data_IF_629248265257
#
_entry.id   IF_629248265257
#
_cell.length_a   1.000
_cell.length_b   1.000
_cell.length_c   1.000
_cell.angle_alpha   90.00
_cell.angle_beta   90.00
_cell.angle_gamma   90.00
#
_symmetry.space_group_name_H-M   'P 1'
#
loop_
_entity.id
_entity.type
_entity.pdbx_description
1 polymer ?
#
# COMPACT_ATOMS: atom_id res chain seq x y z
N UNK A 1 -48.36 -38.11 -14.12
CA UNK A 1 -47.99 -36.43 -14.26
C UNK A 1 -46.67 -36.48 -13.09
N UNK A 2 -45.34 -36.34 -13.63
CA UNK A 2 -44.95 -35.77 -12.65
C UNK A 2 -44.18 -34.68 -12.50
N UNK A 3 -43.92 -34.95 -10.77
CA UNK A 3 -43.80 -33.47 -10.18
C UNK A 3 -42.50 -32.67 -10.33
N UNK A 4 -42.51 -32.24 -10.73
CA UNK A 4 -41.12 -30.99 -11.10
C UNK A 4 -40.07 -30.63 -9.58
N UNK A 5 -39.60 -31.21 -9.38
CA UNK A 5 -38.39 -30.72 -7.87
C UNK A 5 -38.12 -29.41 -8.49
N UNK A 6 -38.32 -28.29 -7.68
CA UNK A 6 -37.99 -27.02 -7.84
C UNK A 6 -36.69 -26.99 -7.48
N UNK A 7 -35.42 -27.13 -8.38
CA UNK A 7 -34.40 -27.00 -7.52
C UNK A 7 -33.53 -26.08 -6.85
N UNK A 8 -33.77 -26.15 -6.00
CA UNK A 8 -33.17 -24.67 -4.80
C UNK A 8 -32.07 -24.90 -5.86
N UNK A 9 -31.98 -22.96 -5.89
CA UNK A 9 -30.65 -22.42 -6.47
C UNK A 9 -29.62 -22.09 -5.34
N UNK A 10 -28.59 -22.84 -4.98
CA UNK A 10 -27.73 -22.74 -3.93
C UNK A 10 -27.74 -21.15 -3.58
N UNK A 11 -28.06 -20.29 -3.22
CA UNK A 11 -27.29 -18.79 -2.97
C UNK A 11 -25.54 -18.86 -3.02
N UNK A 12 -25.00 -18.24 -4.00
CA UNK A 12 -23.37 -18.34 -3.69
C UNK A 12 -23.00 -18.00 -2.26
N UNK A 13 -22.40 -18.93 -1.98
CA UNK A 13 -21.74 -18.62 -0.68
C UNK A 13 -21.02 -16.50 -0.68
N UNK A 14 -21.29 -15.94 0.16
CA UNK A 14 -20.58 -14.70 0.20
C UNK A 14 -19.65 -14.98 0.46
N UNK A 15 -18.51 -14.28 -0.11
CA UNK A 15 -17.49 -13.97 0.34
C UNK A 15 -16.84 -13.84 1.54
N UNK A 16 -16.38 -14.30 2.34
CA UNK A 16 -15.27 -13.51 3.57
C UNK A 16 -15.27 -12.20 3.37
N UNK A 17 -15.84 -11.17 3.55
CA UNK A 17 -15.95 -10.08 3.53
C UNK A 17 -14.95 -9.26 4.90
N UNK A 18 -13.76 -9.93 5.51
CA UNK A 18 -13.54 -9.61 6.46
C UNK A 18 -11.94 -9.47 6.43
N UNK A 19 -11.29 -8.23 7.07
CA UNK A 19 -10.25 -7.93 6.54
C UNK A 19 -9.16 -8.71 6.55
N UNK A 20 -8.03 -9.06 5.86
CA UNK A 20 -6.85 -10.00 6.17
C UNK A 20 -6.00 -9.72 7.57
N UNK A 21 -5.05 -10.48 8.07
CA UNK A 21 -4.83 -10.12 9.13
C UNK A 21 -3.73 -9.20 8.79
N UNK A 22 -3.24 -8.74 7.60
CA UNK A 22 -1.92 -7.90 7.10
C UNK A 22 -2.86 -6.74 6.89
N UNK A 23 -4.28 -6.25 6.95
CA UNK A 23 -4.85 -5.26 5.84
C UNK A 23 -5.34 -5.16 7.49
N UNK A 24 -5.46 -5.79 8.53
CA UNK A 24 -5.70 -5.05 9.85
C UNK A 24 -4.82 -4.86 11.14
N UNK A 25 -3.55 -5.52 10.76
CA UNK A 25 -2.19 -4.47 10.78
C UNK A 25 -1.87 -3.47 10.95
N UNK A 26 -1.49 -3.57 9.65
CA UNK A 26 -1.60 -1.81 8.74
C UNK A 26 -2.54 -0.88 9.42
N UNK A 27 -4.11 -1.44 9.56
CA UNK A 27 -5.16 -0.08 9.83
C UNK A 27 -4.71 -0.01 11.46
N UNK A 28 -4.21 -0.91 12.48
CA UNK A 28 -4.22 -0.56 13.54
C UNK A 28 -2.36 -0.01 13.93
N UNK A 29 -1.53 -0.05 13.21
CA UNK A 29 -0.47 0.34 13.13
C UNK A 29 -0.36 2.54 12.70
N UNK A 30 -1.51 2.17 11.54
CA UNK A 30 -1.75 3.80 11.35
C UNK A 30 -2.84 4.25 12.28
N UNK A 31 -3.41 3.80 12.86
CA UNK A 31 -3.87 4.64 14.01
C UNK A 31 -3.37 4.53 15.32
N UNK A 32 -2.94 3.76 15.81
CA UNK A 32 -1.65 4.14 16.47
C UNK A 32 -0.62 4.78 16.38
N UNK A 33 -0.01 5.26 15.55
CA UNK A 33 0.77 6.13 15.20
C UNK A 33 0.39 7.83 14.69
N UNK A 34 -1.26 7.71 14.60
CA UNK A 34 -2.22 8.70 14.17
C UNK A 34 -2.01 9.45 12.75
N UNK A 35 -1.13 8.26 12.28
CA UNK A 35 -0.98 8.23 10.46
C UNK A 35 -2.07 8.50 9.40
N UNK A 36 -2.16 9.24 8.21
CA UNK A 36 -2.80 9.13 7.84
C UNK A 36 -1.85 8.73 5.97
N UNK A 37 -1.59 8.09 5.67
CA UNK A 37 -0.79 7.11 4.86
C UNK A 37 -1.51 7.19 3.49
N UNK A 38 -0.93 7.83 2.78
CA UNK A 38 -1.14 8.02 1.09
C UNK A 38 -1.00 7.67 0.01
N UNK A 39 -0.92 7.17 -0.96
CA UNK A 39 -0.34 6.69 -1.90
C UNK A 39 -0.95 7.69 -3.45
N UNK A 40 -0.11 8.05 -4.10
CA UNK A 40 -0.47 9.75 -5.32
C UNK A 40 0.68 9.22 -6.15
N UNK A 41 -0.28 9.05 -7.54
CA UNK A 41 0.07 8.85 -8.74
C UNK A 41 -0.27 10.08 -9.55
N UNK A 42 0.75 10.69 -10.09
CA UNK A 42 0.72 11.97 -11.16
C UNK A 42 0.93 11.81 -12.29
N UNK A 43 0.24 12.18 -13.47
CA UNK A 43 0.52 12.13 -14.88
C UNK A 43 0.65 13.78 -15.25
N UNK A 44 1.25 14.02 -15.97
CA UNK A 44 1.86 15.14 -17.02
C UNK A 44 1.31 14.71 -18.05
N UNK A 45 0.28 15.37 -19.10
CA UNK A 45 0.48 15.49 -20.43
C UNK A 45 0.63 16.95 -20.86
N UNK A 46 1.22 17.15 -22.14
CA UNK A 46 1.66 17.91 -22.70
C UNK A 46 0.82 18.69 -23.46
N UNK A 47 -0.54 18.50 -23.23
CA UNK A 47 -1.84 18.64 -24.06
C UNK A 47 -2.93 18.79 -22.92
N UNK A 48 -4.53 19.18 -23.47
CA UNK A 48 -5.19 18.92 -22.99
C UNK A 48 -5.69 17.59 -22.83
N UNK A 49 -6.45 17.02 -21.93
CA UNK A 49 -6.80 15.60 -21.88
C UNK A 49 -8.01 15.36 -22.10
N UNK A 50 -8.85 14.33 -22.64
CA UNK A 50 -10.05 13.73 -23.10
C UNK A 50 -11.03 13.49 -21.20
N UNK A 51 -11.56 14.79 -20.91
CA UNK A 51 -11.99 14.40 -19.69
C UNK A 51 -12.73 13.11 -19.39
N UNK A 52 -13.30 12.87 -20.75
CA UNK A 52 -14.78 11.81 -20.83
C UNK A 52 -14.02 10.22 -20.01
N UNK A 53 -12.88 10.29 -20.87
CA UNK A 53 -12.22 9.14 -20.67
C UNK A 53 -11.56 9.01 -19.67
N UNK A 54 -11.29 10.09 -18.70
CA UNK A 54 -10.81 10.62 -17.36
C UNK A 54 -11.76 9.57 -16.44
N UNK A 55 -13.02 10.50 -16.83
CA UNK A 55 -13.99 9.73 -15.86
C UNK A 55 -15.07 8.87 -16.27
N UNK A 56 -14.77 7.71 -17.21
CA UNK A 56 -14.82 6.33 -17.73
C UNK A 56 -13.43 5.76 -16.76
N UNK A 57 -12.86 6.11 -16.82
CA UNK A 57 -11.68 5.71 -15.91
C UNK A 57 -11.70 5.35 -14.01
N UNK A 58 -12.63 6.87 -14.31
CA UNK A 58 -13.02 7.09 -12.62
C UNK A 58 -13.45 6.16 -11.96
N UNK A 59 -14.55 5.72 -13.02
CA UNK A 59 -16.06 4.93 -12.98
C UNK A 59 -15.49 3.46 -12.34
N UNK A 60 -14.69 3.37 -13.15
CA UNK A 60 -14.15 1.54 -13.62
C UNK A 60 -13.68 1.60 -12.27
N UNK A 61 -12.13 2.71 -11.89
CA UNK A 61 -11.57 2.40 -10.56
C UNK A 61 -12.89 2.20 -9.77
N UNK A 62 -14.07 2.71 -9.31
CA UNK A 62 -15.11 3.00 -8.07
C UNK A 62 -15.83 1.51 -8.37
N UNK A 63 -15.37 0.96 -9.75
CA UNK A 63 -16.35 -0.29 -9.99
C UNK A 63 -14.91 -1.71 -9.55
N UNK A 64 -13.92 -1.15 -9.20
CA UNK A 64 -12.80 -2.39 -8.89
C UNK A 64 -12.37 -1.78 -7.31
N UNK A 65 -11.10 -2.44 -7.07
CA UNK A 65 -10.83 -2.91 -5.52
C UNK A 65 -10.74 -1.18 -5.23
N UNK A 66 -10.94 -0.26 -5.08
CA UNK A 66 -10.83 0.84 -4.96
C UNK A 66 -12.49 1.51 -4.75
N UNK A 67 -13.05 0.79 -5.41
CA UNK A 67 -14.71 0.81 -4.86
C UNK A 67 -15.23 0.41 -3.74
N UNK A 68 -14.53 -0.30 -2.53
CA UNK A 68 -14.44 -0.33 -1.25
C UNK A 68 -13.77 0.73 -0.13
N UNK A 69 -14.62 0.11 0.91
CA UNK A 69 -14.59 0.68 2.43
C UNK A 69 -14.13 -0.23 3.22
N UNK A 70 -13.44 0.18 4.27
CA UNK A 70 -13.27 -0.72 5.73
C UNK A 70 -14.46 -0.42 6.47
N UNK A 71 -15.50 -1.08 7.03
CA UNK A 71 -16.77 -0.99 8.13
C UNK A 71 -16.15 -1.19 9.31
N UNK A 72 -15.94 -0.88 10.44
CA UNK A 72 -16.00 -1.15 11.98
C UNK A 72 -16.77 -1.90 12.22
N UNK A 73 -16.17 -3.62 12.74
CA UNK A 73 -17.22 -3.74 13.83
C UNK A 73 -18.12 -3.22 14.54
N UNK A 74 -19.31 -4.03 15.26
CA UNK A 74 -19.78 -4.09 16.38
C UNK A 74 -18.91 -4.23 17.42
N UNK A 75 -18.69 -5.06 17.63
CA UNK A 75 -17.84 -5.54 18.89
C UNK A 75 -16.11 -5.06 18.35
N UNK A 76 -15.54 -4.63 19.12
CA UNK A 76 -14.17 -3.29 19.36
C UNK A 76 -13.21 -4.53 18.88
N UNK A 77 -13.39 -6.03 19.44
CA UNK A 77 -12.53 -7.33 19.66
C UNK A 77 -12.45 -7.48 18.35
N UNK A 78 -13.78 -7.71 17.19
CA UNK A 78 -13.53 -8.48 16.25
C UNK A 78 -12.77 -7.33 15.42
N UNK A 79 -12.98 -8.34 14.21
CA UNK A 79 -11.99 -8.05 12.66
C UNK A 79 -12.99 -6.87 11.52
N UNK A 80 -12.32 -5.48 11.51
CA UNK A 80 -12.77 -5.26 10.45
C UNK A 80 -13.28 -5.53 9.45
N UNK A 81 -14.45 -5.70 8.01
CA UNK A 81 -14.75 -6.23 7.28
C UNK A 81 -14.76 -4.90 5.68
N UNK A 82 -14.87 -5.25 4.71
CA UNK A 82 -14.86 -4.73 3.28
C UNK A 82 -16.40 -4.63 3.04
N UNK A 83 -16.40 -3.37 2.97
CA UNK A 83 -18.14 -3.09 1.92
C UNK A 83 -17.84 -2.48 1.11
N UNK A 84 -18.92 -2.32 0.28
CA UNK A 84 -18.94 -1.64 -0.85
C UNK A 84 -19.29 -0.26 -0.98
N UNK A 85 -18.13 0.73 -1.37
CA UNK A 85 -18.32 2.30 -1.79
C UNK A 85 -17.35 2.65 -2.81
N UNK A 86 -18.23 2.88 -3.40
CA UNK A 86 -18.04 2.77 -5.54
C UNK A 86 -17.70 4.13 -5.77
N UNK A 87 -17.23 4.84 -4.46
CA UNK A 87 -16.85 6.15 -5.07
C UNK A 87 -17.86 7.47 -5.11
N UNK A 88 -18.64 8.53 -4.38
CA UNK A 88 -19.82 9.14 -4.85
C UNK A 88 -18.86 10.38 -5.20
N UNK A 89 -17.72 10.68 -5.38
CA UNK A 89 -17.19 11.65 -5.70
C UNK A 89 -16.84 11.92 -7.13
N UNK A 90 -17.10 13.14 -8.01
CA UNK A 90 -16.85 13.19 -9.71
C UNK A 90 -15.47 13.22 -9.41
N UNK A 91 -14.53 13.78 -10.26
CA UNK A 91 -13.38 14.14 -10.94
C UNK A 91 -13.20 15.46 -10.43
N UNK A 92 -12.03 15.84 -9.77
CA UNK A 92 -12.18 16.99 -9.51
C UNK A 92 -11.31 18.05 -10.20
N UNK A 93 -11.64 18.66 -11.07
CA UNK A 93 -10.91 19.44 -12.10
C UNK A 93 -10.73 21.04 -11.54
N UNK A 94 -9.80 21.69 -10.92
CA UNK A 94 -9.66 22.88 -10.93
C UNK A 94 -10.22 23.76 -11.67
N UNK A 95 -10.74 24.94 -11.39
CA UNK A 95 -11.38 26.21 -11.78
C UNK A 95 -10.29 27.11 -12.72
N UNK A 96 -9.07 26.97 -12.00
CA UNK A 96 -8.44 27.79 -12.85
C UNK A 96 -7.36 27.38 -13.15
N UNK A 97 -6.36 27.79 -14.24
CA UNK A 97 -5.07 27.35 -15.20
C UNK A 97 -3.97 28.04 -13.88
N UNK A 98 -3.38 27.37 -13.40
CA UNK A 98 -2.25 27.83 -12.74
C UNK A 98 -0.61 27.84 -13.46
N UNK A 99 0.29 28.65 -13.49
CA UNK A 99 1.66 28.12 -13.41
C UNK A 99 2.48 27.51 -13.66
N UNK A 100 2.87 26.78 -14.61
CA UNK A 100 3.84 25.39 -14.63
C UNK A 100 4.57 25.23 -13.74
N UNK A 101 5.30 26.39 -13.09
CA UNK A 101 6.12 26.29 -11.88
C UNK A 101 5.28 25.55 -10.74
N UNK A 102 4.33 25.97 -10.29
CA UNK A 102 3.10 25.71 -9.44
C UNK A 102 2.78 24.08 -9.25
N UNK A 103 3.30 23.18 -10.34
CA UNK A 103 3.16 22.29 -10.37
C UNK A 103 3.25 20.86 -9.13
N UNK A 104 4.41 21.40 -8.24
CA UNK A 104 4.97 20.66 -7.51
C UNK A 104 4.30 20.47 -6.10
N UNK A 105 3.74 22.55 -6.07
CA UNK A 105 2.99 22.80 -5.31
C UNK A 105 1.63 22.30 -4.71
N UNK A 106 1.22 22.08 -6.01
CA UNK A 106 -0.46 21.44 -6.79
C UNK A 106 -0.07 20.41 -6.48
N UNK A 107 0.50 18.88 -6.29
CA UNK A 107 0.83 17.96 -6.08
C UNK A 107 0.45 17.97 -4.85
N UNK A 108 1.49 19.07 -3.89
CA UNK A 108 1.60 18.43 -2.22
C UNK A 108 0.03 19.11 -1.55
N UNK A 109 -0.30 19.85 -2.30
CA UNK A 109 -2.03 20.01 -2.00
C UNK A 109 -2.64 19.38 -2.37
N UNK A 110 -2.74 18.32 -3.10
CA UNK A 110 -3.66 17.39 -3.95
C UNK A 110 -3.33 16.17 -2.44
N UNK A 111 -2.06 16.01 -2.33
CA UNK A 111 -1.79 14.58 -1.28
C UNK A 111 -2.24 15.52 0.08
N UNK A 112 -2.70 16.21 0.64
CA UNK A 112 -3.12 16.49 1.87
C UNK A 112 -4.64 17.05 2.07
N UNK A 113 -4.76 16.74 0.98
CA UNK A 113 -6.65 16.65 0.96
C UNK A 113 -7.06 15.42 1.57
N UNK A 114 -8.63 15.20 2.57
CA UNK A 114 -8.15 14.17 3.10
C UNK A 114 -8.75 13.19 2.56
N UNK A 115 -8.00 11.60 2.71
CA UNK A 115 -8.74 10.33 2.19
C UNK A 115 -8.93 9.55 3.55
N UNK A 116 -9.92 8.82 3.67
CA UNK A 116 -9.96 8.06 4.67
C UNK A 116 -11.06 6.61 4.35
N UNK A 117 -10.41 5.30 4.62
CA UNK A 117 -10.41 4.07 4.24
C UNK A 117 -11.80 3.76 4.94
N UNK A 118 -12.17 4.21 5.97
CA UNK A 118 -13.16 3.92 6.76
C UNK A 118 -14.87 4.48 6.56
N UNK A 119 -14.48 6.06 6.92
CA UNK A 119 -15.63 7.12 6.32
C UNK A 119 -15.84 7.62 5.41
N UNK A 120 -14.72 7.76 4.55
CA UNK A 120 -14.52 8.09 3.03
C UNK A 120 -14.56 9.57 2.35
N UNK A 121 -14.30 9.73 1.88
CA UNK A 121 -14.46 9.03 0.40
C UNK A 121 -12.03 8.68 0.26
N UNK A 122 -12.36 7.37 -0.10
CA UNK A 122 -11.19 6.25 0.28
C UNK A 122 -9.78 6.88 -1.20
N UNK A 123 -10.46 7.88 -1.75
CA UNK A 123 -9.66 8.24 -2.91
C UNK A 123 -10.37 9.19 -3.50
N UNK A 124 -9.17 10.33 -4.33
CA UNK A 124 -9.86 11.32 -5.46
C UNK A 124 -9.20 11.66 -6.57
N UNK A 125 -9.40 11.78 -7.89
CA UNK A 125 -8.65 12.17 -8.95
C UNK A 125 -8.94 13.53 -8.92
N UNK A 126 -7.74 14.24 -9.52
CA UNK A 126 -7.87 15.89 -9.22
C UNK A 126 -7.23 16.32 -10.45
N UNK A 127 -7.77 16.90 -11.56
CA UNK A 127 -7.14 17.69 -12.89
C UNK A 127 -6.92 19.25 -12.24
N UNK A 128 -5.34 19.85 -13.22
CA UNK A 128 -5.24 20.78 -13.07
C UNK A 128 -4.83 21.44 -14.79
N UNK A 129 -5.08 22.06 -15.51
CA UNK A 129 -4.73 22.50 -16.63
C UNK A 129 -4.23 23.88 -15.99
N UNK A 130 -2.93 23.69 -16.88
CA UNK A 130 -1.58 25.05 -16.47
C UNK A 130 -1.34 25.70 -17.95
N UNK A 131 -0.73 26.90 -17.56
CA UNK A 131 -0.38 28.10 -18.79
C UNK A 131 0.28 27.72 -19.59
N UNK A 132 1.09 26.97 -20.06
CA UNK A 132 1.92 26.35 -20.90
C UNK A 132 0.90 25.50 -22.00
N UNK A 133 -0.18 24.78 -21.66
CA UNK A 133 -0.72 24.11 -22.35
C UNK A 133 -0.84 22.64 -21.61
N UNK A 134 -0.09 22.50 -20.59
CA UNK A 134 -0.09 20.96 -20.61
C UNK A 134 -0.81 20.69 -19.23
N UNK A 135 -1.54 19.55 -18.85
CA UNK A 135 -2.01 19.55 -17.86
C UNK A 135 -2.11 18.33 -17.08
N UNK A 136 -2.05 18.14 -15.44
CA UNK A 136 -1.65 17.52 -14.47
C UNK A 136 -2.98 16.82 -14.50
N UNK A 137 -2.77 15.76 -13.91
CA UNK A 137 -3.87 15.01 -13.16
C UNK A 137 -3.01 14.03 -11.91
N UNK A 138 -3.49 13.74 -10.72
CA UNK A 138 -3.66 13.53 -9.69
C UNK A 138 -4.28 12.67 -9.13
N UNK A 139 -4.46 10.71 -8.88
CA UNK A 139 -4.89 10.53 -7.95
C UNK A 139 -4.01 9.90 -6.61
N UNK A 140 -5.23 10.24 -5.42
CA UNK A 140 -4.70 10.00 -4.51
C UNK A 140 -5.55 8.87 -3.66
N UNK A 141 -4.97 8.14 -2.78
CA UNK A 141 -5.77 7.68 -2.12
C UNK A 141 -5.04 6.42 -0.91
N UNK A 142 -5.95 6.39 0.13
CA UNK A 142 -5.52 5.85 1.27
C UNK A 142 -4.82 4.61 0.97
N UNK A 143 -3.55 4.29 2.15
CA UNK A 143 -2.98 3.37 1.72
C UNK A 143 -3.27 1.88 2.26
N UNK A 144 -4.64 1.95 3.26
CA UNK A 144 -5.39 1.17 3.99
C UNK A 144 -6.52 0.12 2.46
N UNK A 145 -6.66 0.97 1.15
CA UNK A 145 -7.22 -0.14 0.54
C UNK A 145 -6.47 -0.68 -0.49
N UNK A 146 -5.25 -0.55 -0.80
CA UNK A 146 -4.57 -1.09 -1.63
C UNK A 146 -2.63 -0.52 -1.27
N UNK A 147 -1.77 -1.69 -1.84
CA UNK A 147 -0.66 -1.53 -2.07
C UNK A 147 0.30 -0.87 -3.41
N UNK A 148 0.97 -1.07 -3.23
CA UNK A 148 2.02 0.03 -4.55
C UNK A 148 1.60 -1.06 -5.58
N UNK A 149 1.76 -2.08 -5.88
CA UNK A 149 2.06 -3.25 -6.91
C UNK A 149 0.11 -3.39 -7.33
N UNK A 150 -0.57 -3.23 -6.25
CA UNK A 150 -2.46 -3.43 -6.38
C UNK A 150 -2.68 -2.02 -7.12
N UNK A 151 -2.28 -0.89 -6.90
CA UNK A 151 -2.27 0.17 -7.40
C UNK A 151 -1.98 0.26 -9.05
N UNK A 152 -1.06 -0.42 -9.79
CA UNK A 152 -0.58 -0.37 -10.75
C UNK A 152 -1.39 -1.14 -11.35
N UNK A 153 -2.21 -2.61 -10.56
CA UNK A 153 -3.07 -3.80 -11.57
C UNK A 153 -4.59 -2.76 -11.61
N UNK A 154 -4.71 -2.08 -10.63
CA UNK A 154 -6.35 -1.32 -11.12
C UNK A 154 -6.20 0.04 -11.48
N UNK A 155 -5.06 0.81 -11.94
CA UNK A 155 -4.98 1.89 -12.90
C UNK A 155 -5.05 0.59 -14.11
N UNK A 156 -4.54 0.24 -14.32
CA UNK A 156 -4.01 -1.13 -15.81
C UNK A 156 -5.89 -1.50 -15.88
N UNK A 157 -6.24 -2.12 -14.65
CA UNK A 157 -7.91 -2.06 -15.03
C UNK A 157 -9.05 -1.39 -15.33
N UNK A 158 -8.92 -0.13 -14.74
CA UNK A 158 -9.69 0.90 -15.00
C UNK A 158 -9.73 1.82 -16.11
N UNK A 159 -8.37 1.52 -17.25
CA UNK A 159 -7.91 1.94 -18.47
C UNK A 159 -8.49 0.94 -19.23
N UNK A 160 -8.47 -0.36 -18.95
CA UNK A 160 -9.21 -1.22 -19.57
C UNK A 160 -10.18 -1.39 -19.54
N UNK A 161 -10.88 -0.75 -18.73
CA UNK A 161 -12.70 -1.03 -18.19
C UNK A 161 -12.84 -1.79 -17.65
N UNK A 162 -12.37 -2.73 -16.83
CA UNK A 162 -12.44 -3.78 -16.25
C UNK A 162 -12.70 -3.81 -14.80
N UNK A 163 -14.38 -4.09 -14.07
CA UNK A 163 -14.32 -4.55 -13.12
C UNK A 163 -14.46 -5.45 -12.44
N UNK A 164 -14.32 -5.28 -11.19
CA UNK A 164 -14.59 -6.44 -10.79
C UNK A 164 -15.79 -6.78 -9.39
N UNK A 165 -16.83 -7.87 -9.56
CA UNK A 165 -17.90 -8.35 -8.80
C UNK A 165 -16.96 -8.45 -7.43
N UNK A 166 -16.81 -7.97 -6.25
CA UNK A 166 -16.28 -8.31 -5.10
C UNK A 166 -16.94 -9.00 -4.62
N UNK A 167 -18.44 -9.20 -4.23
CA UNK A 167 -19.40 -9.68 -3.91
C UNK A 167 -19.90 -9.52 -1.72
N UNK A 168 -19.18 -8.23 -2.02
CA UNK A 168 -18.92 -7.72 -0.40
C UNK A 168 -20.58 -6.94 -0.54
N UNK A 169 -21.07 -6.77 0.66
CA UNK A 169 -22.73 -6.05 1.07
C UNK A 169 -22.22 -4.43 0.77
N UNK A 170 -23.36 -3.78 0.95
CA UNK A 170 -23.32 -2.19 1.05
C UNK A 170 -23.05 -1.98 2.93
N UNK A 171 -22.57 -1.15 2.96
CA UNK A 171 -22.50 -0.50 3.98
C UNK A 171 -23.94 -0.58 4.77
N UNK A 172 -23.41 -0.57 6.55
CA UNK A 172 -24.49 -0.98 7.19
C UNK A 172 -25.63 -2.06 7.05
N UNK A 173 -25.29 -2.74 6.17
CA UNK A 173 -26.50 -4.26 5.65
C UNK A 173 -26.77 -4.37 6.73
N UNK A 174 -25.77 -4.87 7.76
CA UNK A 174 -26.53 -5.81 8.72
C UNK A 174 -27.25 -4.67 10.23
N UNK A 175 -28.47 -5.51 10.73
CA UNK A 175 -28.99 -4.59 11.79
C UNK A 175 -28.02 -4.91 13.17
N UNK A 176 -27.94 -3.95 13.80
CA UNK A 176 -27.30 -3.71 15.54
C UNK A 176 -26.73 -5.09 16.14
N UNK A 177 -27.81 -6.05 16.05
CA UNK A 177 -27.94 -7.27 16.82
C UNK A 177 -27.07 -8.50 15.99
N UNK A 178 -27.54 -8.72 14.88
CA UNK A 178 -26.78 -9.29 14.55
C UNK A 178 -25.68 -9.15 14.02
N UNK A 179 -25.21 -8.00 13.29
CA UNK A 179 -23.74 -7.64 14.18
C UNK A 179 -23.04 -7.92 14.73
N UNK A 180 -23.60 -7.32 16.21
CA UNK A 180 -23.06 -8.25 17.61
C UNK A 180 -22.66 -9.50 17.38
N UNK A 181 -23.98 -10.68 17.55
CA UNK A 181 -23.91 -12.06 17.43
C UNK A 181 -22.85 -12.56 16.29
N UNK A 182 -22.93 -11.72 15.04
CA UNK A 182 -22.08 -12.33 13.96
C UNK A 182 -20.62 -12.22 14.54
N UNK A 183 -20.32 -10.80 14.88
CA UNK A 183 -18.97 -10.41 15.49
C UNK A 183 -18.52 -11.35 16.89
N UNK A 184 -19.29 -11.55 17.54
CA UNK A 184 -18.92 -12.56 18.96
C UNK A 184 -18.65 -14.18 17.98
N UNK A 185 -19.70 -14.80 18.09
CA UNK A 185 -19.45 -16.21 16.97
C UNK A 185 -18.15 -15.88 16.20
N UNK A 186 -17.72 -15.03 15.75
CA UNK A 186 -16.58 -14.67 14.41
C UNK A 186 -15.17 -14.84 16.09
N UNK A 187 -15.39 -14.32 16.87
CA UNK A 187 -14.02 -14.02 17.53
C UNK A 187 -14.07 -15.17 18.13
N UNK A 188 -15.24 -15.66 19.14
CA UNK A 188 -15.08 -17.15 19.43
C UNK A 188 -14.30 -18.20 18.64
N UNK A 189 -14.82 -18.04 17.33
CA UNK A 189 -13.39 -19.22 16.55
C UNK A 189 -12.61 -18.82 16.13
N UNK A 190 -11.86 -17.46 15.78
CA UNK A 190 -10.64 -16.98 15.54
C UNK A 190 -9.51 -17.20 16.85
N UNK A 191 -10.14 -16.94 18.48
CA UNK A 191 -9.24 -17.49 19.51
C UNK A 191 -8.65 -18.60 20.01
N UNK A 192 -9.26 -20.01 19.59
CA UNK A 192 -8.15 -20.99 19.51
C UNK A 192 -6.79 -20.54 18.33
N UNK A 193 -7.10 -19.96 17.21
CA UNK A 193 -5.65 -19.53 16.08
C UNK A 193 -5.21 -18.99 16.73
N UNK A 194 -6.04 -17.51 17.05
CA UNK A 194 -4.80 -16.76 17.78
C UNK A 194 -3.72 -17.32 18.70
N UNK A 195 -4.58 -18.03 19.59
CA UNK A 195 -3.73 -18.76 20.91
C UNK A 195 -2.84 -19.32 20.10
N UNK A 196 -3.20 -20.46 19.36
CA UNK A 196 -2.33 -21.48 19.20
C UNK A 196 -0.78 -20.25 18.28
N UNK A 197 -1.28 -19.30 17.49
CA UNK A 197 -0.26 -18.36 16.94
C UNK A 197 0.50 -17.88 17.49
N UNK A 198 0.07 -17.10 18.96
CA UNK A 198 0.97 -16.56 19.88
C UNK A 198 1.97 -17.96 20.47
N UNK A 199 1.24 -18.71 20.99
CA UNK A 199 1.73 -20.14 21.49
C UNK A 199 3.27 -20.27 20.38
N UNK A 200 2.88 -20.44 19.36
CA UNK A 200 4.53 -20.45 18.47
C UNK A 200 4.90 -19.10 18.23
N UNK A 201 4.63 -18.24 18.42
CA UNK A 201 5.51 -16.69 18.44
C UNK A 201 6.49 -16.68 19.61
N UNK A 202 5.48 -17.39 21.02
CA UNK A 202 6.37 -17.37 22.02
C UNK A 202 7.33 -18.44 22.28
N UNK A 203 7.45 -19.64 21.55
CA UNK A 203 8.46 -20.76 21.19
C UNK A 203 8.98 -20.44 20.43
N UNK A 204 8.80 -19.41 19.42
CA UNK A 204 10.12 -19.17 18.21
C UNK A 204 10.95 -17.91 18.77
N UNK A 205 10.45 -17.05 19.70
CA UNK A 205 11.10 -16.13 20.54
C UNK A 205 11.78 -16.43 21.12
N UNK A 206 11.31 -17.74 22.16
CA UNK A 206 11.95 -18.34 22.92
C UNK A 206 13.74 -19.31 22.19
N UNK A 207 13.57 -19.90 21.30
CA UNK A 207 14.25 -20.18 20.42
C UNK A 207 15.15 -19.32 19.62
N UNK A 208 14.93 -18.33 19.38
CA UNK A 208 16.27 -17.14 19.08
C UNK A 208 16.39 -16.54 19.91
N UNK A 209 15.83 -16.74 21.12
CA UNK A 209 16.73 -15.75 22.50
C UNK A 209 17.02 -17.28 22.88
N UNK A 210 17.71 -18.14 22.67
CA UNK A 210 18.08 -19.73 23.43
C UNK A 210 19.61 -19.67 21.95
N UNK A 211 18.92 -19.64 20.68
CA UNK A 211 20.05 -19.58 19.69
C UNK A 211 21.28 -18.22 19.87
N UNK A 212 20.61 -17.28 20.17
CA UNK A 212 21.26 -15.69 20.50
C UNK A 212 21.99 -16.24 21.87
N UNK A 213 22.05 -16.55 22.76
CA UNK A 213 22.57 -17.44 24.02
C UNK A 213 23.73 -18.11 23.50
N UNK A 214 23.77 -18.90 22.70
CA UNK A 214 24.95 -19.89 21.99
C UNK A 214 26.24 -19.27 21.18
N UNK A 215 25.33 -18.02 20.54
CA UNK A 215 26.00 -17.52 19.32
C UNK A 215 26.50 -15.84 20.20
N UNK A 216 27.71 -15.56 20.46
CA UNK A 216 28.00 -14.42 20.93
C UNK A 216 28.59 -13.41 20.60
N UNK A 217 27.26 -12.73 19.28
CA UNK A 217 27.34 -11.97 18.11
C UNK A 217 26.03 -10.82 17.87
N UNK A 218 26.58 -10.23 18.63
CA UNK A 218 25.41 -8.46 18.37
C UNK A 218 23.63 -9.10 18.86
N UNK A 219 23.43 -8.88 19.46
CA UNK A 219 22.35 -7.56 19.86
C UNK A 219 22.84 -6.28 20.34
N UNK A 220 22.93 -5.42 18.68
CA UNK A 220 22.67 -4.03 18.32
C UNK A 220 21.94 -3.23 19.71
N UNK A 221 22.68 -2.48 20.20
CA UNK A 221 21.45 -1.34 21.46
C UNK A 221 20.20 -1.39 20.57
N UNK A 222 19.15 -1.23 21.57
CA UNK A 222 17.91 -1.04 20.92
C UNK A 222 17.60 -0.01 21.63
N UNK A 223 17.69 1.14 20.34
CA UNK A 223 17.96 2.49 20.42
C UNK A 223 17.05 3.02 21.66
N UNK A 224 17.78 4.10 22.07
CA UNK A 224 17.21 4.65 23.39
C UNK A 224 15.53 5.61 22.97
N UNK A 225 14.55 5.61 24.03
CA UNK A 225 13.81 6.09 23.78
C UNK A 225 14.20 7.53 23.21
N UNK A 226 14.54 8.42 22.39
CA UNK A 226 14.60 9.43 22.05
C UNK A 226 13.09 10.16 23.00
N UNK A 227 13.39 11.30 23.40
CA UNK A 227 12.41 11.76 24.36
C UNK A 227 12.23 13.06 23.28
N UNK A 228 10.95 12.57 22.78
CA UNK A 228 10.83 13.66 21.80
C UNK A 228 10.56 15.24 22.48
N UNK A 229 11.10 15.71 22.70
CA UNK A 229 10.93 17.09 23.04
C UNK A 229 10.37 17.87 22.02
N UNK A 230 9.40 17.41 21.39
CA UNK A 230 8.92 17.61 19.86
C UNK A 230 7.36 18.26 20.06
N UNK A 231 6.78 19.28 19.70
CA UNK A 231 5.59 19.73 19.40
C UNK A 231 4.91 18.64 18.74
N UNK A 232 3.83 18.26 18.65
CA UNK A 232 2.90 17.75 17.27
C UNK A 232 2.98 18.37 16.42
N UNK A 233 3.82 19.02 15.73
CA UNK A 233 4.43 19.88 14.50
C UNK A 233 4.64 18.75 13.53
N UNK A 234 3.67 18.96 12.44
CA UNK A 234 3.56 18.48 10.91
C UNK A 234 4.61 18.67 10.34
N UNK A 235 5.75 17.66 10.04
CA UNK A 235 6.65 17.56 9.09
C UNK A 235 6.64 17.44 7.86
N UNK A 236 6.43 18.30 6.61
CA UNK A 236 6.47 18.07 5.80
C UNK A 236 8.21 17.49 4.91
N UNK A 237 8.09 16.01 4.51
CA UNK A 237 9.15 15.58 4.45
C UNK A 237 9.77 16.51 2.83
N UNK A 238 10.72 17.17 2.10
CA UNK A 238 10.47 17.40 1.13
C UNK A 238 10.90 16.54 0.17
N UNK A 239 10.45 16.48 -0.90
CA UNK A 239 10.29 15.11 -1.83
C UNK A 239 11.42 15.64 -3.28
N UNK A 240 12.45 14.77 -3.64
CA UNK A 240 13.04 15.39 -4.79
C UNK A 240 12.48 14.37 -5.83
N UNK A 241 12.15 14.61 -7.04
CA UNK A 241 11.96 13.83 -8.65
C UNK A 241 13.30 13.91 -9.38
N UNK A 242 13.94 12.63 -9.95
CA UNK A 242 15.03 12.50 -10.27
C UNK A 242 14.64 12.11 -11.90
N UNK A 243 14.52 12.48 -13.00
CA UNK A 243 14.48 11.81 -14.50
C UNK A 243 15.69 11.17 -14.80
N UNK A 244 15.86 9.97 -15.00
CA UNK A 244 16.66 9.51 -15.80
C UNK A 244 16.08 8.86 -17.34
N UNK A 245 16.87 8.95 -18.36
CA UNK A 245 16.69 8.09 -19.20
C UNK A 245 16.65 7.02 -19.23
N UNK A 246 15.42 6.09 -19.53
CA UNK A 246 15.75 4.31 -19.55
C UNK A 246 16.74 3.22 -20.23
N UNK A 247 16.82 3.99 -21.22
CA UNK A 247 17.99 3.50 -21.83
C UNK A 247 19.52 3.48 -21.38
N UNK A 248 19.51 4.50 -20.75
CA UNK A 248 20.58 5.16 -20.60
C UNK A 248 21.03 4.09 -19.03
N UNK A 249 19.64 4.03 -18.38
CA UNK A 249 19.40 3.22 -17.09
C UNK A 249 19.38 1.74 -17.52
N UNK A 250 18.89 1.16 -18.02
CA UNK A 250 19.48 -0.71 -18.33
C UNK A 250 20.93 -0.55 -18.57
N UNK A 251 21.76 0.33 -19.63
CA UNK A 251 22.45 0.02 -20.27
C UNK A 251 23.60 0.40 -19.39
N UNK A 252 23.74 1.56 -18.33
CA UNK A 252 24.13 0.99 -16.93
C UNK A 252 24.08 -0.03 -15.92
N UNK A 253 22.93 -0.55 -15.91
CA UNK A 253 22.91 -1.79 -14.99
C UNK A 253 23.40 -3.12 -15.81
N UNK A 254 23.34 -3.26 -17.22
CA UNK A 254 24.43 -4.24 -18.04
C UNK A 254 25.36 -4.10 -18.05
N UNK A 255 26.05 -2.84 -18.00
CA UNK A 255 27.61 -2.76 -17.69
C UNK A 255 28.64 -3.14 -16.54
N UNK A 256 27.39 -2.69 -15.52
CA UNK A 256 28.09 -3.60 -14.14
C UNK A 256 27.45 -4.85 -13.51
N UNK A 257 27.30 -6.05 -14.67
CA UNK A 257 26.67 -6.85 -14.46
C UNK A 257 24.91 -7.29 -13.98
N UNK A 258 24.15 -6.30 -13.78
CA UNK A 258 23.12 -6.89 -13.02
C UNK A 258 21.94 -6.01 -14.09
N UNK A 259 20.76 -6.00 -13.43
CA UNK A 259 19.56 -5.52 -13.95
C UNK A 259 19.06 -4.18 -13.15
N UNK A 260 17.80 -3.47 -14.11
CA UNK A 260 17.64 -2.70 -13.65
C UNK A 260 16.88 -2.50 -12.43
N UNK A 261 16.55 -3.44 -11.45
CA UNK A 261 16.38 -4.12 -10.22
C UNK A 261 17.66 -3.83 -9.54
N UNK A 262 18.41 -4.50 -9.61
CA UNK A 262 19.27 -4.30 -9.08
C UNK A 262 20.43 -3.45 -8.92
N UNK A 263 19.96 -2.31 -10.03
CA UNK A 263 20.80 -1.02 -10.22
C UNK A 263 19.94 -0.06 -9.18
N UNK A 264 18.83 -0.38 -9.12
CA UNK A 264 17.99 0.78 -8.26
C UNK A 264 18.50 0.14 -6.64
N UNK A 265 18.76 -1.11 -6.32
CA UNK A 265 19.19 -1.28 -5.06
C UNK A 265 20.21 -1.15 -4.59
N UNK A 266 20.88 -0.89 -5.55
CA UNK A 266 22.48 -0.52 -5.60
C UNK A 266 22.50 0.77 -5.17
N UNK A 267 22.04 1.59 -6.10
CA UNK A 267 21.17 3.10 -5.84
C UNK A 267 21.17 3.16 -4.40
N UNK A 268 19.76 3.08 -3.89
CA UNK A 268 19.71 2.82 -2.67
C UNK A 268 20.72 2.42 -1.70
N UNK A 269 21.64 1.66 -1.86
CA UNK A 269 22.52 1.67 -0.86
C UNK A 269 23.60 2.57 -1.26
N UNK A 270 24.04 2.74 -1.98
CA UNK A 270 25.10 4.21 -2.02
C UNK A 270 24.12 5.26 -1.75
N UNK A 271 22.68 5.51 -1.76
CA UNK A 271 22.41 6.80 -1.29
C UNK A 271 22.40 6.70 0.38
N UNK A 272 22.18 5.45 1.10
CA UNK A 272 22.23 5.10 2.31
C UNK A 272 23.70 5.76 2.85
N UNK A 273 24.63 4.87 1.92
CA UNK A 273 26.32 5.26 2.48
C UNK A 273 26.07 6.94 2.76
N UNK A 274 26.25 7.75 1.59
CA UNK A 274 26.06 9.01 1.55
C UNK A 274 25.58 9.96 2.68
N UNK A 275 24.62 9.25 2.97
CA UNK A 275 23.75 10.16 4.26
C UNK A 275 24.01 9.37 5.42
N UNK A 276 25.22 8.72 5.53
CA UNK A 276 25.65 8.43 6.90
C UNK A 276 24.88 6.89 7.31
N UNK A 277 23.91 6.36 6.81
CA UNK A 277 22.89 5.44 7.51
C UNK A 277 23.60 4.07 7.20
N UNK A 278 25.03 3.62 7.61
CA UNK A 278 25.67 2.27 7.42
C UNK A 278 25.81 1.51 8.47
N UNK A 279 25.85 0.61 8.79
CA UNK A 279 26.42 -0.63 9.83
C UNK A 279 27.31 -0.13 10.49
N UNK A 280 27.95 0.69 11.50
CA UNK A 280 29.06 0.64 12.22
C UNK A 280 29.98 -0.28 12.14
N UNK A 281 29.56 -1.39 12.48
CA UNK A 281 31.04 -3.01 12.17
C UNK A 281 31.31 -2.97 11.21
N UNK A 282 30.62 -2.73 9.84
CA UNK A 282 31.23 -3.19 8.80
C UNK A 282 30.95 -2.35 7.48
N UNK A 283 30.36 -0.99 7.81
CA UNK A 283 30.29 -0.22 6.60
C UNK A 283 29.09 -0.39 5.84
N UNK A 284 28.35 -1.93 5.83
CA UNK A 284 27.28 -2.51 4.37
C UNK A 284 25.70 -1.41 5.49
N UNK A 285 24.84 -2.13 4.25
CA UNK A 285 23.77 -0.89 4.31
C UNK A 285 22.46 -2.23 4.16
N UNK A 286 21.47 -1.73 5.10
CA UNK A 286 20.47 -2.60 4.94
C UNK A 286 19.37 -2.12 4.31
N UNK A 287 18.93 -3.11 3.27
CA UNK A 287 17.65 -2.69 2.57
C UNK A 287 16.61 -3.55 2.87
N UNK A 288 15.41 -3.57 2.81
CA UNK A 288 14.14 -3.56 2.80
C UNK A 288 13.50 -3.64 1.75
N UNK A 289 13.57 -4.32 1.38
CA UNK A 289 12.79 -4.98 -0.42
C UNK A 289 11.38 -5.50 0.10
N UNK A 290 10.23 -4.96 -0.67
CA UNK A 290 9.09 -5.01 -0.94
C UNK A 290 8.95 -6.04 -1.78
N UNK A 291 8.35 -7.37 -1.67
CA UNK A 291 8.30 -8.38 -2.73
C UNK A 291 6.16 -8.95 -2.74
N UNK A 292 6.08 -8.95 -4.09
CA UNK A 292 4.79 -8.92 -3.94
C UNK A 292 4.21 -10.65 -3.66
N UNK A 293 2.99 -10.95 -2.70
CA UNK A 293 2.57 -12.37 -2.52
C UNK A 293 1.22 -12.66 -3.15
N UNK A 294 0.95 -11.37 -3.88
CA UNK A 294 -0.19 -10.85 -4.78
C UNK A 294 -0.55 -12.24 -5.96
N UNK A 295 -1.49 -12.95 -5.60
CA UNK A 295 -2.00 -13.80 -7.11
C UNK A 295 -3.27 -12.78 -7.69
N UNK A 296 -3.55 -13.76 -8.95
CA UNK A 296 -4.32 -12.73 -9.63
C UNK A 296 -5.79 -12.45 -9.46
N UNK A 297 -6.33 -13.63 -8.32
CA UNK A 297 -7.29 -13.01 -7.33
C UNK A 297 -7.71 -12.47 -6.52
N UNK A 298 -6.02 -11.79 -5.78
CA UNK A 298 -5.95 -11.01 -4.42
C UNK A 298 -6.45 -9.80 -4.18
N UNK A 299 -7.38 -10.63 -3.59
CA UNK A 299 -7.93 -8.63 -3.49
C UNK A 299 -7.44 -8.14 -1.84
N UNK A 300 -6.44 -8.83 -1.26
CA UNK A 300 -6.31 -8.01 -0.07
C UNK A 300 -5.25 -6.34 -0.36
N UNK A 301 -6.13 -5.43 0.83
CA UNK A 301 -5.10 -4.40 0.61
C UNK A 301 -3.45 -4.41 0.58
N UNK A 302 -3.05 -5.17 1.65
CA UNK A 302 -1.82 -5.36 1.99
C UNK A 302 -1.03 -7.46 1.11
N UNK A 303 -0.92 -7.34 -0.14
CA UNK A 303 -0.19 -8.42 -0.19
C UNK A 303 1.33 -8.48 -1.04
N UNK A 304 2.21 -8.22 0.47
CA UNK A 304 3.56 -7.79 0.15
C UNK A 304 4.03 -8.43 1.41
N UNK A 305 5.31 -8.84 1.26
CA UNK A 305 6.48 -9.65 2.30
C UNK A 305 7.53 -8.61 2.19
N UNK A 306 8.91 -9.16 2.72
CA UNK A 306 10.24 -7.76 3.00
C UNK A 306 10.64 -8.80 3.35
N UNK A 307 11.88 -8.75 2.22
CA UNK A 307 12.74 -9.19 1.91
C UNK A 307 14.09 -8.10 2.66
N UNK A 308 14.93 -8.53 3.89
CA UNK A 308 15.85 -7.62 4.35
C UNK A 308 17.61 -8.33 3.87
N UNK A 309 17.97 -7.17 2.89
CA UNK A 309 19.31 -7.78 1.86
C UNK A 309 20.62 -6.25 2.80
N UNK A 310 21.56 -7.39 2.78
CA UNK A 310 22.65 -6.38 3.27
C UNK A 310 23.83 -6.09 2.03
N UNK A 311 23.87 -5.01 1.87
CA UNK A 311 24.29 -4.90 0.77
C UNK A 311 26.55 -3.97 1.42
N UNK A 312 27.46 -4.27 0.48
CA UNK A 312 28.42 -3.66 1.03
C UNK A 312 28.57 -2.64 -0.20
N UNK A 313 28.44 -1.10 0.12
CA UNK A 313 27.99 -0.49 -0.76
C UNK A 313 29.39 -0.15 -1.38
N UNK A 314 30.58 -0.80 -1.25
CA UNK A 314 32.04 -0.08 -1.46
C UNK A 314 32.37 -0.61 -3.50
N UNK A 315 31.61 -1.87 -3.44
CA UNK A 315 32.01 -2.12 -5.14
C UNK A 315 30.83 -1.62 -5.86
N UNK A 316 29.62 -1.07 -5.72
CA UNK A 316 28.33 -0.93 -6.23
C UNK A 316 28.54 -0.06 -7.50
N UNK A 317 29.53 0.76 -7.38
CA UNK A 317 29.98 1.76 -8.47
C UNK A 317 30.49 1.27 -10.09
N UNK A 318 30.92 -0.21 -9.62
CA UNK A 318 31.70 -0.77 -10.60
C UNK A 318 31.25 -2.22 -11.24
N UNK A 319 30.65 -2.81 -10.09
CA UNK A 319 29.97 -4.37 -9.78
C UNK A 319 28.95 -4.44 -9.40
N UNK A 320 28.07 -5.18 -10.01
CA UNK A 320 27.09 -5.11 -8.99
C UNK A 320 26.29 -6.59 -9.08
N UNK A 321 27.36 -7.54 -9.21
CA UNK A 321 26.94 -9.10 -9.67
C UNK A 321 26.61 -9.96 -8.21
N UNK A 322 27.59 -9.14 -7.38
CA UNK A 322 26.85 -9.66 -5.94
C UNK A 322 25.67 -9.40 -5.55
N UNK A 323 25.41 -7.75 -5.52
CA UNK A 323 23.94 -7.21 -5.08
C UNK A 323 23.10 -8.53 -5.93
N UNK A 324 23.30 -9.08 -7.36
CA UNK A 324 22.41 -9.30 -8.17
C UNK A 324 22.10 -11.04 -7.33
N UNK A 325 23.05 -11.40 -6.98
CA UNK A 325 23.28 -13.12 -6.09
C UNK A 325 22.07 -13.02 -4.59
N UNK A 326 21.93 -11.60 -4.66
CA UNK A 326 21.45 -11.39 -2.98
C UNK A 326 19.67 -10.88 -3.16
N UNK A 327 19.91 -10.74 -3.85
CA UNK A 327 18.45 -10.36 -4.39
C UNK A 327 17.34 -11.49 -5.49
#
# INVERSE_FOLDING_TARGET
MGGARRRARKDPVRPDNRLALADEALLAEHRAAGMNVVIQVTWLYDRAIDLDALRRFHHHLGQGLLGRRIERPALPIARHRWVLDSGRSDVDVAESTRPRAELSTWVDERSQLPVDAESGPGWHIGVLPLDDGSTAISLVLSHNLIDGLGLALVIVEGTLGKTRDLGYPPPQSRTRMRALAEDARQTARDVPKAARALVTAVKSAREQTRAKAEDKTSSGPRPAPVEAAGTDDVVLVPALTIYVDLDQWDARAQTLGGASHTLAAAFAAKFGERIGRVRETDGAVTLQIPMSDRTEDDTRAMALSYARVTIDPAPLTTDLREVRAAI
#
